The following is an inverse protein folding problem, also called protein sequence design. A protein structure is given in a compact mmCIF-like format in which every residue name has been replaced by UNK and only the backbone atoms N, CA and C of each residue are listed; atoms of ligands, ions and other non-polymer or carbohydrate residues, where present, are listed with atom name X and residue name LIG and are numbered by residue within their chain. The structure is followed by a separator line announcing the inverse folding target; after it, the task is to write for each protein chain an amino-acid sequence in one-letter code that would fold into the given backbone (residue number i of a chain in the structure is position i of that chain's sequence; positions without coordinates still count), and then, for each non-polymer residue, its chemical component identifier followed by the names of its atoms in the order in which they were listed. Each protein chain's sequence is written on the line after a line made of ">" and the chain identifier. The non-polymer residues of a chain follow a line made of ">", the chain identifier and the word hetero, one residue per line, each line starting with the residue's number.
data_IF_886722706942
#
_entry.id   IF_886722706942
#
_cell.length_a   1.000
_cell.length_b   1.000
_cell.length_c   1.000
_cell.angle_alpha   90.00
_cell.angle_beta   90.00
_cell.angle_gamma   90.00
#
_symmetry.space_group_name_H-M   'P 1'
#
loop_
_entity.id
_entity.type
_entity.pdbx_description
1 polymer ?
#
# COMPACT_ATOMS: atom_id res chain seq x y z
N UNK A 1 1.97 9.18 43.03
CA UNK A 1 1.74 8.33 42.39
C UNK A 1 0.55 8.43 41.78
N UNK A 2 0.47 7.95 40.36
CA UNK A 2 -0.50 8.67 39.72
C UNK A 2 -1.58 7.47 40.15
N UNK A 3 -2.69 7.64 40.13
CA UNK A 3 -3.91 7.18 40.18
C UNK A 3 -4.80 6.84 38.98
N UNK A 4 -4.35 6.08 38.81
CA UNK A 4 -4.99 5.42 37.48
C UNK A 4 -6.24 4.79 37.70
N UNK A 5 -7.12 4.94 37.28
CA UNK A 5 -8.69 5.00 36.81
C UNK A 5 -8.69 4.36 36.58
N UNK A 6 -8.69 2.48 36.71
CA UNK A 6 -9.20 1.08 36.19
C UNK A 6 -10.42 1.06 35.24
N UNK A 7 -11.53 1.53 35.16
CA UNK A 7 -12.57 1.77 34.50
C UNK A 7 -12.39 2.65 33.29
N UNK A 8 -11.85 3.60 33.32
CA UNK A 8 -11.50 4.80 32.08
C UNK A 8 -10.05 4.29 31.51
N UNK A 9 -9.37 3.08 31.79
CA UNK A 9 -8.29 2.71 31.28
C UNK A 9 -8.59 1.43 30.05
N UNK A 10 -10.18 0.96 29.83
CA UNK A 10 -10.70 0.40 28.86
C UNK A 10 -11.62 0.88 28.30
N UNK A 11 -11.96 2.49 28.70
CA UNK A 11 -12.86 3.46 27.84
C UNK A 11 -11.60 3.58 26.17
N UNK A 12 -12.42 4.28 25.25
CA UNK A 12 -11.72 5.00 24.35
C UNK A 12 -11.19 5.93 24.58
N UNK A 13 -9.90 6.10 24.35
CA UNK A 13 -9.40 7.23 24.51
C UNK A 13 -9.41 8.71 23.69
N UNK A 14 -9.59 10.03 24.18
CA UNK A 14 -10.28 10.96 23.54
C UNK A 14 -9.19 10.95 22.60
N UNK A 15 -9.87 11.53 21.35
CA UNK A 15 -9.40 11.46 20.24
C UNK A 15 -8.44 13.23 20.28
N UNK A 16 -8.43 13.87 21.09
CA UNK A 16 -8.04 15.17 20.97
C UNK A 16 -8.57 15.97 19.86
N UNK A 17 -9.44 16.17 19.25
CA UNK A 17 -9.95 16.65 18.33
C UNK A 17 -9.79 15.92 16.65
N UNK A 18 -8.65 14.81 16.72
CA UNK A 18 -8.22 14.49 15.69
C UNK A 18 -9.64 13.43 14.92
N UNK A 19 -9.54 13.50 14.15
CA UNK A 19 -10.85 12.44 13.04
C UNK A 19 -10.07 12.03 11.99
N UNK A 20 -10.63 10.27 11.99
CA UNK A 20 -9.92 9.58 10.81
C UNK A 20 -10.47 10.25 9.30
N UNK A 21 -9.35 9.88 8.21
CA UNK A 21 -9.31 11.02 7.24
C UNK A 21 -8.81 10.54 5.90
N UNK A 22 -9.50 9.05 5.77
CA UNK A 22 -9.94 8.28 4.34
C UNK A 22 -10.63 8.47 3.64
N UNK A 23 -12.04 8.94 3.88
CA UNK A 23 -13.28 9.29 2.67
C UNK A 23 -12.32 10.36 1.94
N UNK A 24 -12.85 10.40 0.80
CA UNK A 24 -12.43 11.78 -0.49
C UNK A 24 -13.68 12.83 0.16
N UNK A 25 -12.55 13.78 -0.04
CA UNK A 25 -13.98 14.80 -0.11
C UNK A 25 -14.74 15.30 -1.42
N UNK A 26 -15.69 15.85 -1.91
CA UNK A 26 -16.36 16.09 -2.64
C UNK A 26 -15.69 16.32 -3.86
N UNK A 27 -14.81 16.69 -3.89
CA UNK A 27 -13.66 17.22 -5.72
C UNK A 27 -13.12 15.80 -6.13
N UNK A 28 -13.19 14.68 -5.52
CA UNK A 28 -12.26 13.39 -5.97
C UNK A 28 -12.97 13.13 -6.99
N UNK A 29 -12.63 13.44 -8.57
CA UNK A 29 -13.14 12.64 -9.76
C UNK A 29 -12.81 11.38 -9.75
N UNK A 30 -13.71 10.87 -10.60
CA UNK A 30 -12.78 9.15 -10.66
C UNK A 30 -11.66 8.79 -11.79
N UNK A 31 -11.09 8.20 -11.95
CA UNK A 31 -9.97 8.57 -12.97
C UNK A 31 -10.22 8.39 -14.14
N UNK A 32 -9.88 9.23 -15.05
CA UNK A 32 -10.15 9.59 -16.45
C UNK A 32 -10.14 8.22 -17.19
N UNK A 33 -11.70 8.14 -18.08
CA UNK A 33 -11.59 6.86 -18.71
C UNK A 33 -10.49 5.98 -19.81
N UNK A 34 -9.14 7.09 -20.26
CA UNK A 34 -8.64 6.70 -20.91
C UNK A 34 -7.26 6.63 -19.82
N UNK A 35 -6.58 5.70 -19.92
CA UNK A 35 -5.39 4.84 -19.11
C UNK A 35 -4.07 5.61 -20.03
N UNK A 36 -2.59 6.41 -19.06
CA UNK A 36 -1.44 7.18 -19.80
C UNK A 36 -0.60 5.54 -20.06
N UNK A 37 -0.84 4.29 -19.27
CA UNK A 37 -0.23 3.15 -19.49
C UNK A 37 -0.15 2.15 -18.29
N UNK A 38 0.36 1.35 -18.38
CA UNK A 38 0.37 0.11 -17.06
C UNK A 38 2.09 0.56 -15.98
N UNK A 39 1.42 0.76 -15.00
CA UNK A 39 2.47 1.18 -13.58
C UNK A 39 2.73 -0.15 -13.17
N UNK A 40 3.78 -1.19 -13.05
CA UNK A 40 4.32 -2.23 -12.37
C UNK A 40 5.12 -1.39 -11.27
N UNK A 41 5.61 -2.49 -9.89
CA UNK A 41 5.63 -1.83 -9.04
C UNK A 41 6.71 -2.86 -8.15
N UNK A 42 7.81 -3.25 -7.73
CA UNK A 42 8.05 -4.07 -7.00
C UNK A 42 8.00 -3.31 -5.45
N UNK A 43 7.65 -3.60 -4.67
CA UNK A 43 7.36 -2.86 -3.54
C UNK A 43 8.64 -3.68 -2.60
N UNK A 44 10.11 -3.25 -1.82
CA UNK A 44 10.51 -3.95 -1.18
C UNK A 44 10.87 -3.48 0.23
N UNK A 45 11.44 -4.30 0.93
CA UNK A 45 11.71 -4.21 2.33
C UNK A 45 10.65 -4.98 3.46
N UNK A 46 10.69 -5.16 4.44
CA UNK A 46 9.90 -5.18 5.43
C UNK A 46 8.45 -5.31 5.28
N UNK A 47 7.28 -6.47 5.57
CA UNK A 47 6.20 -6.09 5.32
C UNK A 47 5.04 -4.72 5.76
N UNK A 48 5.53 -4.17 6.90
CA UNK A 48 5.46 -2.60 6.95
C UNK A 48 5.77 -1.79 6.11
N UNK A 49 6.91 -2.00 5.74
CA UNK A 49 7.47 -0.98 4.49
C UNK A 49 6.90 -1.52 3.08
N UNK A 50 6.67 -2.36 2.95
CA UNK A 50 5.71 -2.86 1.47
C UNK A 50 4.82 -2.40 1.84
N UNK A 51 3.76 -2.65 2.47
CA UNK A 51 2.41 -1.87 2.86
C UNK A 51 2.45 -0.35 2.87
N UNK A 52 3.57 0.43 2.84
CA UNK A 52 3.58 1.60 2.99
C UNK A 52 4.13 1.67 1.49
N UNK A 53 4.85 0.73 0.58
CA UNK A 53 4.85 1.11 -0.55
C UNK A 53 4.04 0.93 -1.51
N UNK A 54 2.47 0.11 -1.44
CA UNK A 54 1.79 -0.19 -1.85
C UNK A 54 1.11 1.07 -1.91
N UNK A 55 0.99 2.00 -0.64
CA UNK A 55 0.09 3.03 -0.51
C UNK A 55 0.66 4.29 -1.44
N UNK A 56 1.97 4.32 -1.57
CA UNK A 56 2.58 5.33 -2.64
C UNK A 56 3.01 5.02 -3.86
N UNK A 57 2.27 3.06 -4.00
CA UNK A 57 2.15 2.94 -5.85
C UNK A 57 0.42 3.10 -6.29
N UNK A 58 0.06 3.11 -5.34
CA UNK A 58 -1.66 3.52 -5.74
C UNK A 58 -1.74 4.93 -5.81
N UNK A 59 -1.00 5.55 -4.90
CA UNK A 59 -0.80 6.94 -5.40
C UNK A 59 -0.24 7.63 -6.50
N UNK A 60 1.06 7.27 -6.75
CA UNK A 60 1.61 7.37 -8.12
C UNK A 60 0.69 7.03 -9.16
N UNK A 61 0.13 5.91 -9.25
CA UNK A 61 -0.91 5.26 -10.64
C UNK A 61 -1.57 6.53 -10.43
N UNK A 62 -2.15 7.15 -9.25
CA UNK A 62 -3.46 8.46 -9.50
C UNK A 62 -2.77 9.27 -10.08
N UNK A 63 -1.41 9.97 -9.83
CA UNK A 63 -1.04 11.10 -10.61
C UNK A 63 -0.63 11.14 -11.33
N UNK A 64 -0.05 9.86 -11.97
CA UNK A 64 0.30 9.84 -13.90
C UNK A 64 -1.05 9.29 -14.39
N UNK A 65 -2.40 9.03 -14.36
CA UNK A 65 -3.50 8.70 -14.47
C UNK A 65 -3.15 7.01 -15.52
N UNK A 66 -2.23 6.34 -14.40
CA UNK A 66 -2.32 4.76 -14.87
C UNK A 66 -2.81 4.10 -14.45
N UNK A 67 -2.94 2.55 -14.85
CA UNK A 67 -3.49 1.41 -14.84
C UNK A 67 -2.48 0.97 -14.06
N UNK A 68 -2.50 0.61 -12.41
CA UNK A 68 -1.72 -0.09 -11.74
C UNK A 68 -1.79 -1.62 -11.98
N UNK A 69 -1.33 -2.18 -12.17
CA UNK A 69 -0.80 -3.84 -12.52
C UNK A 69 -0.58 -4.25 -10.73
N UNK A 70 -1.11 -5.06 -10.29
CA UNK A 70 -0.86 -5.80 -8.75
C UNK A 70 0.89 -5.59 -8.63
N UNK A 71 0.50 -4.85 -7.35
CA UNK A 71 2.21 -5.13 -6.89
C UNK A 71 2.51 -6.50 -6.39
N UNK A 72 4.31 -5.93 -6.66
CA UNK A 72 4.73 -7.44 -6.87
C UNK A 72 5.72 -6.98 -5.27
N UNK A 73 5.41 -8.03 -4.40
CA UNK A 73 6.10 -7.86 -2.78
C UNK A 73 7.71 -8.68 -3.02
N UNK A 74 8.62 -8.45 -2.73
CA UNK A 74 9.95 -8.77 -2.61
C UNK A 74 10.09 -10.18 -1.29
N UNK A 75 9.78 -11.29 -2.28
CA UNK A 75 10.24 -12.15 -1.16
C UNK A 75 11.39 -12.25 -0.44
N UNK A 76 10.80 -12.02 1.14
CA UNK A 76 11.63 -11.77 1.75
C UNK A 76 12.37 -12.68 2.16
N UNK A 77 14.02 -12.87 1.92
CA UNK A 77 15.30 -14.03 2.00
C UNK A 77 14.93 -14.38 3.51
N UNK A 78 14.32 -13.52 4.49
CA UNK A 78 14.25 -14.18 6.10
C UNK A 78 13.20 -14.88 6.19
N UNK A 79 12.37 -14.67 5.12
CA UNK A 79 11.24 -15.67 5.63
C UNK A 79 10.86 -16.65 4.45
N UNK A 80 11.54 -16.62 4.01
CA UNK A 80 11.52 -17.40 2.40
C UNK A 80 9.87 -17.90 1.91
N UNK A 81 8.81 -16.85 2.34
CA UNK A 81 7.61 -16.90 1.64
C UNK A 81 7.28 -16.21 0.20
N UNK A 82 6.59 -17.46 -0.84
CA UNK A 82 6.59 -17.24 -1.91
C UNK A 82 4.94 -16.42 -2.06
N UNK A 83 4.42 -16.71 -1.14
CA UNK A 83 2.76 -15.69 -1.59
C UNK A 83 2.75 -14.77 -2.07
N UNK A 84 2.84 -13.78 -2.51
CA UNK A 84 3.41 -12.59 -3.19
C UNK A 84 1.87 -12.01 -2.20
N UNK A 85 1.50 -10.90 -3.31
CA UNK A 85 0.46 -10.13 -3.14
C UNK A 85 -0.50 -10.66 -2.44
N UNK A 86 -1.13 -11.83 -3.70
CA UNK A 86 -2.38 -12.23 -3.88
C UNK A 86 -2.49 -13.47 -2.57
N UNK A 87 -1.13 -14.06 -1.94
CA UNK A 87 -1.21 -14.75 -1.03
C UNK A 87 -2.00 -14.25 0.24
N UNK A 88 -1.57 -12.98 0.35
CA UNK A 88 -1.52 -12.02 2.05
C UNK A 88 -2.71 -11.06 1.60
N UNK A 89 -3.13 -10.49 0.65
CA UNK A 89 -4.61 -9.85 0.42
C UNK A 89 -5.45 -9.89 -0.32
N UNK A 90 -6.41 -9.51 0.20
CA UNK A 90 -7.96 -9.54 -1.06
C UNK A 90 -8.05 -8.83 -1.77
N UNK A 91 -7.18 -9.38 -3.12
CA UNK A 91 -7.64 -9.01 -4.11
C UNK A 91 -9.17 -7.92 -5.22
N UNK A 92 -9.96 -9.04 -4.87
CA UNK A 92 -10.93 -8.39 -5.25
C UNK A 92 -11.71 -7.33 -4.57
N UNK A 93 -11.26 -7.18 -3.18
CA UNK A 93 -11.61 -6.31 -2.25
C UNK A 93 -10.59 -4.84 -2.08
N UNK A 94 -9.18 -5.20 -2.45
CA UNK A 94 -8.51 -4.20 -3.01
C UNK A 94 -8.86 -3.45 -4.36
N UNK A 95 -9.11 -4.32 -5.28
CA UNK A 95 -9.38 -4.12 -6.69
C UNK A 95 -10.93 -3.04 -6.52
N UNK A 96 -12.16 -3.57 -5.70
CA UNK A 96 -13.20 -2.77 -5.67
C UNK A 96 -13.24 -1.93 -4.82
N UNK A 97 -12.42 -1.79 -3.34
CA UNK A 97 -12.19 -0.70 -2.92
C UNK A 97 -11.57 0.60 -3.74
N UNK A 98 -10.92 0.76 -4.65
CA UNK A 98 -9.92 1.56 -5.25
C UNK A 98 -10.44 1.58 -6.45
N UNK A 99 -11.94 1.32 -6.69
CA UNK A 99 -12.01 1.57 -8.45
C UNK A 99 -12.61 2.99 -8.91
N UNK A 100 -12.92 3.84 -7.62
CA UNK A 100 -12.94 5.26 -8.04
C UNK A 100 -11.64 6.08 -7.91
N UNK A 101 -10.63 5.62 -7.46
CA UNK A 101 -9.42 6.36 -7.65
C UNK A 101 -8.78 5.40 -8.27
N UNK A 102 -8.39 4.73 -8.87
CA UNK A 102 -7.40 4.21 -9.92
C UNK A 102 -7.88 2.98 -10.47
N UNK A 103 -7.71 2.67 -11.59
CA UNK A 103 -7.71 1.27 -12.29
C UNK A 103 -6.58 0.27 -11.92
N UNK A 104 -7.03 -0.88 -11.60
CA UNK A 104 -6.24 -1.84 -11.29
C UNK A 104 -6.57 -3.01 -11.75
N UNK A 105 -5.48 -3.68 -12.57
CA UNK A 105 -5.58 -5.14 -13.06
C UNK A 105 -4.54 -5.89 -12.52
N UNK A 106 -4.70 -6.90 -12.27
CA UNK A 106 -4.05 -7.98 -12.17
C UNK A 106 -2.62 -8.50 -12.73
N UNK A 107 -3.10 -8.21 -14.12
CA UNK A 107 -1.47 -7.92 -14.92
C UNK A 107 -1.52 -7.38 -16.18
N UNK A 108 -0.71 -7.00 -16.70
CA UNK A 108 -0.69 -6.41 -18.30
C UNK A 108 -1.20 -7.11 -19.41
N UNK A 109 -2.86 -6.69 -19.92
CA UNK A 109 -3.09 -7.30 -21.04
C UNK A 109 -2.60 -7.87 -22.64
N UNK A 110 -2.45 -9.37 -22.57
CA UNK A 110 -1.51 -9.52 -24.09
C UNK A 110 -2.23 -9.15 -25.37
N UNK A 111 -1.37 -8.23 -25.92
CA UNK A 111 -1.93 -7.63 -27.35
C UNK A 111 -1.65 -8.86 -28.41
N UNK A 112 -2.88 -9.05 -28.89
CA UNK A 112 -2.90 -9.85 -30.35
C UNK A 112 -1.92 -9.12 -31.44
N UNK A 113 -1.18 -9.48 -32.09
CA UNK A 113 -0.49 -8.84 -33.36
C UNK A 113 -0.21 -10.00 -34.25
N UNK A 114 -0.69 -10.07 -35.63
CA UNK A 114 -0.93 -10.67 -36.61
C UNK A 114 -0.61 -12.30 -36.30
N UNK A 115 -1.66 -12.57 -35.28
CA UNK A 115 -1.75 -13.93 -34.98
C UNK A 115 -1.06 -14.67 -33.96
N UNK A 116 0.10 -13.47 -33.14
CA UNK A 116 1.25 -13.97 -32.37
C UNK A 116 0.78 -12.77 -31.34
N UNK A 117 0.80 -13.52 -29.97
CA UNK A 117 0.77 -12.95 -28.38
C UNK A 117 1.93 -12.07 -28.14
N UNK A 118 2.07 -10.78 -28.11
CA UNK A 118 3.19 -9.90 -27.36
C UNK A 118 2.52 -9.68 -26.07
N UNK A 119 3.62 -10.23 -25.17
CA UNK A 119 3.49 -9.71 -23.85
C UNK A 119 4.28 -8.33 -24.15
N UNK A 120 3.65 -6.80 -23.22
CA UNK A 120 4.57 -5.88 -23.21
C UNK A 120 5.48 -5.99 -22.13
N UNK A 121 6.35 -5.64 -22.55
CA UNK A 121 7.65 -5.11 -21.87
C UNK A 121 7.13 -3.75 -21.39
N UNK A 122 7.37 -4.06 -19.73
CA UNK A 122 7.93 -2.84 -18.36
C UNK A 122 8.86 -1.91 -18.93
N UNK A 123 9.27 -1.39 -19.42
CA UNK A 123 10.46 -0.33 -19.31
C UNK A 123 11.14 0.10 -17.39
N UNK A 124 12.13 -0.66 -17.51
CA UNK A 124 12.56 -0.20 -15.55
C UNK A 124 13.05 1.30 -15.30
N UNK A 125 12.80 1.54 -14.65
CA UNK A 125 12.92 2.93 -13.99
C UNK A 125 13.13 2.62 -12.57
N UNK A 126 14.31 3.14 -11.91
CA UNK A 126 14.71 3.31 -10.49
C UNK A 126 14.50 4.73 -10.02
N UNK A 127 12.80 4.78 -9.35
CA UNK A 127 12.87 6.69 -8.62
C UNK A 127 14.02 7.02 -7.86
N UNK A 128 14.00 7.88 -7.72
CA UNK A 128 14.98 8.89 -6.75
C UNK A 128 13.95 8.44 -5.72
N UNK A 129 15.12 8.45 -4.31
CA UNK A 129 14.35 8.91 -2.99
C UNK A 129 13.71 9.90 -2.46
N UNK A 130 12.13 9.39 -1.99
CA UNK A 130 11.27 10.59 -1.43
C UNK A 130 11.34 12.03 -3.17
N UNK A 131 10.92 10.97 -3.99
CA UNK A 131 10.73 11.35 -5.66
C UNK A 131 9.57 12.44 -5.52
N UNK A 132 9.62 13.35 -5.56
CA UNK A 132 8.47 14.70 -5.91
C UNK A 132 7.70 14.18 -6.49
N UNK A 133 6.54 14.79 -6.82
CA UNK A 133 5.17 14.41 -7.66
C UNK A 133 5.85 14.94 -9.05
N UNK A 134 6.34 16.09 -9.26
CA UNK A 134 7.08 16.15 -10.60
C UNK A 134 7.57 15.42 -11.33
N UNK A 135 8.60 13.96 -10.76
CA UNK A 135 9.28 13.38 -11.06
C UNK A 135 8.18 12.34 -11.52
N UNK A 136 7.42 11.78 -11.19
CA UNK A 136 6.05 11.42 -11.35
C UNK A 136 5.47 11.94 -13.22
N UNK A 137 5.15 13.13 -12.84
CA UNK A 137 4.11 14.07 -14.00
C UNK A 137 5.22 13.79 -15.18
N UNK A 138 6.54 14.07 -14.42
CA UNK A 138 7.34 14.34 -16.30
C UNK A 138 8.31 13.13 -16.58
N UNK A 139 9.36 12.46 -15.82
CA UNK A 139 10.25 11.58 -16.00
C UNK A 139 9.65 9.91 -16.42
N UNK A 140 9.03 9.89 -15.21
CA UNK A 140 7.76 8.84 -15.32
C UNK A 140 7.11 8.45 -16.41
N UNK A 141 6.24 9.70 -16.28
CA UNK A 141 5.26 9.67 -17.76
C UNK A 141 5.81 9.91 -18.98
N UNK A 142 6.78 10.38 -18.87
CA UNK A 142 7.36 10.57 -20.42
C UNK A 142 7.81 9.13 -20.75
N UNK A 143 8.40 8.48 -20.32
CA UNK A 143 8.68 6.63 -20.76
C UNK A 143 7.53 6.05 -20.43
N UNK A 144 6.32 6.19 -19.82
CA UNK A 144 5.17 5.51 -20.13
C UNK A 144 4.70 6.01 -20.93
N UNK A 145 4.80 6.57 -21.95
CA UNK A 145 3.73 7.10 -23.47
C UNK A 145 5.06 6.47 -24.19
N UNK A 146 6.47 6.39 -23.91
CA UNK A 146 7.26 5.89 -24.62
C UNK A 146 6.98 4.38 -25.31
N UNK A 147 6.72 3.77 -23.67
CA UNK A 147 7.35 2.13 -23.71
C UNK A 147 5.67 1.55 -23.31
N UNK A 148 4.57 2.17 -23.09
CA UNK A 148 3.43 1.62 -22.63
C UNK A 148 3.18 1.03 -21.42
N UNK A 149 4.14 0.49 -20.85
CA UNK A 149 4.30 0.68 -19.18
C UNK A 149 5.67 0.29 -18.67
N UNK A 150 5.94 0.37 -17.66
CA UNK A 150 6.74 1.17 -16.66
C UNK A 150 7.29 0.07 -15.78
N UNK A 151 8.11 0.00 -15.15
CA UNK A 151 8.13 -0.97 -14.15
C UNK A 151 8.95 -0.30 -13.09
N UNK A 152 8.50 0.14 -11.59
CA UNK A 152 9.63 0.71 -10.81
C UNK A 152 9.93 0.05 -9.63
N UNK A 153 11.62 -0.46 -9.84
CA UNK A 153 12.27 -1.01 -8.74
C UNK A 153 13.43 -0.69 -8.53
N UNK A 154 13.58 -0.32 -7.27
CA UNK A 154 12.96 -0.69 -6.35
C UNK A 154 11.98 0.27 -5.46
N UNK A 155 11.26 0.17 -5.22
CA UNK A 155 9.96 0.82 -4.96
C UNK A 155 9.57 0.93 -2.95
N UNK A 156 11.11 1.72 -2.53
CA UNK A 156 10.85 1.54 -0.74
C UNK A 156 11.10 3.06 -0.94
N UNK A 157 10.39 4.06 -0.08
CA UNK A 157 10.47 5.16 0.07
C UNK A 157 10.54 6.04 -1.02
N UNK A 158 9.85 5.93 -2.12
CA UNK A 158 10.36 6.32 -3.82
C UNK A 158 9.12 7.53 -4.06
N UNK A 159 8.55 8.08 -3.14
CA UNK A 159 7.47 9.10 -3.65
C UNK A 159 7.53 10.05 -1.98
N UNK A 160 7.47 11.25 -2.34
CA UNK A 160 7.57 11.77 -1.12
C UNK A 160 6.40 11.74 -0.30
N UNK A 161 6.64 11.80 1.15
CA UNK A 161 6.07 11.79 2.64
C UNK A 161 4.98 13.02 2.37
N UNK A 162 5.67 14.51 2.41
CA UNK A 162 5.20 15.17 3.01
C UNK A 162 4.54 15.98 1.30
N UNK A 163 3.22 15.85 1.41
CA UNK A 163 2.60 16.50 -0.19
C UNK A 163 1.45 17.64 0.06
N UNK A 164 1.47 18.98 -0.07
CA UNK A 164 0.80 19.46 -0.18
C UNK A 164 -0.67 19.51 -1.22
N UNK A 165 -1.16 17.97 -1.01
CA UNK A 165 -2.75 17.89 -1.41
C UNK A 165 -3.14 16.73 -0.39
N UNK A 166 -4.52 17.39 0.43
CA UNK A 166 -4.80 16.69 1.13
C UNK A 166 -6.01 15.43 0.77
N UNK A 167 -6.05 15.55 -0.80
CA UNK A 167 -6.50 14.30 -0.92
C UNK A 167 -5.78 12.93 -1.66
N UNK A 168 -4.35 13.46 -1.88
CA UNK A 168 -3.48 12.88 -1.46
C UNK A 168 -2.88 12.08 -0.25
N UNK A 169 -2.99 12.75 0.42
CA UNK A 169 -2.71 11.92 2.12
C UNK A 169 -4.17 11.09 2.35
N UNK A 170 -5.21 11.37 2.07
CA UNK A 170 -6.25 10.53 2.39
C UNK A 170 -6.39 9.57 1.21
N UNK A 171 -6.41 9.20 -0.09
CA UNK A 171 -5.83 8.47 -0.52
C UNK A 171 -4.88 7.31 0.07
N UNK A 172 -4.26 7.64 0.51
CA UNK A 172 -2.46 6.47 1.42
C UNK A 172 -3.57 6.37 2.71
N UNK A 173 -4.33 6.69 3.10
CA UNK A 173 -4.39 6.46 4.65
C UNK A 173 -5.79 5.51 3.85
N UNK A 174 -7.10 5.62 2.72
CA UNK A 174 -7.60 5.22 2.39
C UNK A 174 -7.22 3.29 1.93
N UNK A 175 -6.38 3.47 1.32
CA UNK A 175 -5.68 2.11 0.80
C UNK A 175 -5.13 1.45 2.30
N UNK A 176 -4.00 2.50 2.87
CA UNK A 176 -3.41 1.33 3.77
C UNK A 176 -4.90 1.13 5.13
N UNK A 177 -5.67 1.61 5.37
CA UNK A 177 -6.62 1.26 6.23
C UNK A 177 -7.49 0.95 6.13
N UNK A 178 -8.35 0.77 4.36
CA UNK A 178 -9.69 0.02 4.30
C UNK A 178 -9.50 -0.91 2.68
N UNK A 179 -8.19 -0.77 2.02
CA UNK A 179 -8.16 -1.10 0.88
C UNK A 179 -7.42 -2.57 1.04
N UNK A 180 -6.11 -2.27 1.66
CA UNK A 180 -5.11 -3.72 2.33
C UNK A 180 -5.56 -4.49 3.36
N UNK A 181 -6.36 -5.33 2.86
CA UNK A 181 -7.32 -6.39 3.83
C UNK A 181 -6.87 -7.78 3.66
N UNK A 182 -6.11 -7.90 4.45
CA UNK A 182 -5.43 -9.45 4.67
C UNK A 182 -6.76 -10.45 3.92
N UNK A 183 -6.71 -11.78 3.36
CA UNK A 183 -7.57 -12.64 3.22
C UNK A 183 -8.64 -12.78 4.24
N UNK A 184 -9.64 -13.45 3.62
CA UNK A 184 -10.80 -13.83 4.54
C UNK A 184 -10.39 -14.91 5.46
N UNK A 185 -9.54 -15.73 5.07
CA UNK A 185 -9.43 -16.74 6.07
C UNK A 185 -8.10 -16.36 7.27
N UNK A 186 -7.44 -15.51 7.15
CA UNK A 186 -6.64 -15.05 8.28
C UNK A 186 -7.64 -13.66 9.02
N UNK A 187 -8.20 -12.92 8.59
CA UNK A 187 -9.50 -11.88 8.94
C UNK A 187 -10.51 -12.96 9.98
N UNK A 188 -10.88 -14.13 9.51
CA UNK A 188 -11.69 -14.85 10.35
C UNK A 188 -11.00 -15.83 11.08
N UNK A 189 -9.69 -15.81 11.20
CA UNK A 189 -8.56 -16.54 11.97
C UNK A 189 -8.67 -15.35 13.49
N UNK A 190 -7.78 -14.16 12.82
CA UNK A 190 -7.88 -12.97 13.74
C UNK A 190 -8.83 -12.54 14.26
N UNK A 191 -10.30 -12.38 13.87
CA UNK A 191 -11.80 -12.07 14.77
C UNK A 191 -11.85 -12.67 15.67
N UNK A 192 -12.15 -14.86 15.34
CA UNK A 192 -11.95 -15.61 16.08
C UNK A 192 -10.83 -15.00 17.56
N UNK A 193 -9.54 -15.44 17.54
CA UNK A 193 -8.65 -15.00 18.80
C UNK A 193 -9.37 -13.81 19.79
N UNK A 194 -9.49 -12.51 18.46
CA UNK A 194 -10.16 -11.18 19.61
C UNK A 194 -11.48 -11.71 20.16
N UNK A 195 -12.31 -12.77 19.49
CA UNK A 195 -13.84 -12.48 19.84
C UNK A 195 -13.42 -13.39 21.73
N UNK A 196 -12.82 -14.51 21.04
CA UNK A 196 -12.31 -15.72 22.59
C UNK A 196 -11.72 -14.43 23.52
N UNK A 197 -10.33 -14.01 23.33
CA UNK A 197 -10.08 -12.83 24.43
C UNK A 197 -11.11 -12.33 24.98
N UNK A 198 -11.64 -11.20 24.22
CA UNK A 198 -12.82 -10.49 24.61
C UNK A 198 -14.14 -11.14 25.84
N UNK A 199 -14.13 -12.08 25.12
CA UNK A 199 -15.21 -13.00 26.21
C UNK A 199 -14.93 -13.78 27.19
N UNK A 200 -13.84 -13.81 27.80
CA UNK A 200 -13.05 -13.93 29.47
C UNK A 200 -12.74 -12.68 29.74
N UNK A 201 -12.06 -11.70 29.72
CA UNK A 201 -11.68 -10.30 30.06
C UNK A 201 -10.97 -9.56 29.19
N UNK A 202 -11.39 -8.34 29.77
CA UNK A 202 -10.65 -7.20 28.67
C UNK A 202 -9.13 -7.58 29.03
N UNK A 203 -7.98 -7.43 27.66
CA UNK A 203 -7.06 -7.82 27.11
C UNK A 203 -5.91 -6.41 26.86
N UNK A 204 -4.90 -7.03 26.91
CA UNK A 204 -4.21 -5.81 26.47
C UNK A 204 -2.92 -6.09 25.38
N UNK A 205 -2.91 -5.55 24.63
CA UNK A 205 -1.85 -6.56 23.35
C UNK A 205 -0.92 -5.70 23.01
N UNK A 206 0.46 -6.18 23.55
CA UNK A 206 2.25 -5.28 23.40
C UNK A 206 2.75 -6.00 22.13
N UNK A 207 2.91 -5.62 21.31
CA UNK A 207 3.72 -5.71 19.82
C UNK A 207 5.21 -5.53 20.27
N UNK A 208 6.13 -6.49 21.01
CA UNK A 208 7.72 -6.05 21.17
C UNK A 208 8.06 -6.81 19.88
N UNK A 209 9.38 -5.80 19.43
CA UNK A 209 10.09 -6.10 18.24
C UNK A 209 11.44 -6.39 18.91
N UNK A 210 12.13 -7.81 18.64
CA UNK A 210 13.36 -8.05 19.39
C UNK A 210 14.29 -8.43 17.86
N UNK A 211 14.36 -7.84 16.75
CA UNK A 211 15.33 -7.92 16.06
C UNK A 211 16.97 -7.85 16.34
N UNK A 212 17.65 -8.64 15.83
CA UNK A 212 19.11 -8.06 16.20
C UNK A 212 19.46 -6.93 15.49
N UNK A 213 18.42 -5.99 14.74
CA UNK A 213 19.14 -4.59 14.06
C UNK A 213 18.48 -3.77 14.73
N UNK A 214 17.16 -3.76 15.67
CA UNK A 214 16.90 -3.35 16.51
C UNK A 214 17.09 -2.94 18.04
N UNK A 215 18.09 -4.61 18.49
CA UNK A 215 19.07 -3.98 19.81
C UNK A 215 20.27 -3.62 19.28
N UNK A 216 20.72 -3.71 18.38
CA UNK A 216 22.65 -3.14 17.92
C UNK A 216 22.07 -1.15 18.28
N UNK A 217 21.32 -1.17 17.57
CA UNK A 217 20.86 0.57 17.65
C UNK A 217 20.48 1.00 18.64
N UNK A 218 20.16 -0.12 19.86
CA UNK A 218 19.42 0.67 21.11
C UNK A 218 21.09 0.87 22.40
N UNK A 219 22.43 0.92 21.70
CA UNK A 219 22.78 1.40 22.19
C UNK A 219 23.76 1.12 23.58
N UNK A 220 23.69 -0.46 23.56
CA UNK A 220 25.15 -1.37 24.25
C UNK A 220 26.28 -1.43 23.29
N UNK A 221 27.38 -0.21 24.13
CA UNK A 221 28.61 -0.05 24.23
C UNK A 221 28.60 -1.08 25.36
#
# INVERSE_FOLDING_TARGET
>A
MLEINLETLWGTAASGGWRPSSAPRSDWPPPPKESNGYLRVRCNGGLNQQRTAICNAVLAARIMNATLVLPELDANSFWHDDSGFQGIYDVEHFIKALRYDVRIVESIPEVQKNGKTKKIKAYQLRPPRDAPIRWYTTEALEKMKEHTAIYLTPFSHRLAEEIDNPEYQRLRCRVNYHALRFKPNIMKLSNSIVSKLRAESHFMSIHLRFEMDMLAFAGYV
#
